data_IF_044266631051
#
_entry.id   IF_044266631051
#
_cell.length_a   1.000
_cell.length_b   1.000
_cell.length_c   1.000
_cell.angle_alpha   90.00
_cell.angle_beta   90.00
_cell.angle_gamma   90.00
#
_symmetry.space_group_name_H-M   'P 1'
#
loop_
_entity.id
_entity.type
_entity.pdbx_description
1 polymer ?
#
# COMPACT_ATOMS: atom_id res chain seq x y z
N UNK A 1 42.09 -24.46 -32.08
CA UNK A 1 42.34 -22.59 -31.51
C UNK A 1 42.77 -22.01 -31.31
N UNK A 2 42.91 -20.82 -32.04
CA UNK A 2 44.03 -19.86 -31.99
C UNK A 2 43.93 -19.37 -29.82
N UNK A 3 44.95 -19.14 -29.41
CA UNK A 3 44.74 -18.77 -27.99
C UNK A 3 44.82 -17.18 -27.65
N UNK A 4 44.55 -16.58 -28.95
CA UNK A 4 44.34 -14.77 -28.61
C UNK A 4 42.57 -15.05 -29.06
N UNK A 5 41.68 -16.16 -29.80
CA UNK A 5 40.35 -16.07 -29.91
C UNK A 5 39.73 -16.55 -28.27
N UNK A 6 40.36 -17.07 -27.51
CA UNK A 6 39.69 -18.07 -26.17
C UNK A 6 39.57 -16.67 -25.48
N UNK A 7 41.11 -15.56 -25.77
CA UNK A 7 40.46 -14.37 -24.53
C UNK A 7 40.23 -13.60 -24.68
N UNK A 8 39.25 -13.13 -26.32
CA UNK A 8 38.59 -12.30 -26.72
C UNK A 8 37.33 -12.98 -26.36
N UNK A 9 36.72 -13.94 -25.96
CA UNK A 9 35.65 -14.74 -25.53
C UNK A 9 35.66 -14.29 -24.09
N UNK A 10 36.55 -14.65 -23.59
CA UNK A 10 36.45 -14.67 -22.09
C UNK A 10 36.45 -13.15 -21.74
N UNK A 11 36.98 -11.99 -22.03
CA UNK A 11 37.40 -10.75 -22.40
C UNK A 11 35.49 -10.15 -22.53
N UNK A 12 35.15 -10.92 -23.64
CA UNK A 12 33.39 -10.74 -23.38
C UNK A 12 32.42 -10.86 -22.77
N UNK A 13 32.87 -11.91 -22.11
CA UNK A 13 31.65 -13.09 -21.22
C UNK A 13 32.05 -12.14 -19.70
N UNK A 14 33.40 -11.67 -19.28
CA UNK A 14 33.34 -10.76 -18.31
C UNK A 14 33.02 -9.31 -18.17
N UNK A 15 32.82 -8.93 -19.55
CA UNK A 15 32.57 -7.34 -19.77
C UNK A 15 30.67 -7.40 -19.69
N UNK A 16 30.26 -8.57 -20.53
CA UNK A 16 28.56 -8.71 -20.39
C UNK A 16 28.10 -9.55 -18.98
N UNK A 17 28.92 -10.07 -18.20
CA UNK A 17 28.70 -10.47 -16.49
C UNK A 17 28.43 -9.40 -15.55
N UNK A 18 29.36 -8.15 -15.84
CA UNK A 18 29.47 -6.96 -15.21
C UNK A 18 28.37 -6.43 -15.32
N UNK A 19 27.47 -6.19 -16.56
CA UNK A 19 26.45 -5.25 -17.22
C UNK A 19 24.73 -5.71 -16.37
N UNK A 20 24.88 -6.67 -15.98
CA UNK A 20 23.60 -7.15 -15.08
C UNK A 20 23.42 -6.21 -13.67
N UNK A 21 23.55 -5.01 -14.31
CA UNK A 21 23.22 -4.03 -13.20
C UNK A 21 21.96 -4.81 -12.37
N UNK A 22 21.43 -5.15 -11.33
CA UNK A 22 20.30 -5.80 -10.50
C UNK A 22 19.51 -4.31 -11.01
N UNK A 23 18.66 -3.82 -11.40
CA UNK A 23 17.56 -3.15 -11.18
C UNK A 23 16.62 -3.88 -10.69
N UNK A 24 16.50 -3.90 -9.61
CA UNK A 24 15.44 -4.42 -8.38
C UNK A 24 14.14 -3.57 -8.68
N UNK A 25 13.68 -4.37 -10.05
CA UNK A 25 12.19 -3.99 -9.75
C UNK A 25 11.49 -3.81 -8.96
N UNK A 26 10.52 -3.22 -8.80
CA UNK A 26 9.72 -2.91 -7.46
C UNK A 26 8.17 -3.39 -8.14
N UNK A 27 7.79 -4.82 -7.23
CA UNK A 27 6.52 -4.08 -7.83
C UNK A 27 5.40 -3.69 -7.10
N UNK A 28 4.94 -2.61 -7.85
CA UNK A 28 4.38 -1.10 -7.34
C UNK A 28 2.75 -1.64 -6.91
N UNK A 29 2.37 -2.96 -7.53
CA UNK A 29 0.86 -3.14 -7.12
C UNK A 29 1.06 -4.16 -5.70
N UNK A 30 2.15 -4.59 -5.28
CA UNK A 30 1.81 -4.98 -3.95
C UNK A 30 2.23 -4.00 -3.05
N UNK A 31 2.99 -3.42 -3.49
CA UNK A 31 3.21 -2.00 -2.79
C UNK A 31 1.77 -1.34 -2.52
N UNK A 32 0.86 -0.74 -3.56
CA UNK A 32 -0.47 -0.48 -3.51
C UNK A 32 -1.01 -1.02 -2.35
N UNK A 33 -1.06 -2.12 -2.84
CA UNK A 33 -1.75 -3.19 -2.37
C UNK A 33 -1.79 -2.99 -0.52
N UNK A 34 -0.86 -3.41 -0.47
CA UNK A 34 -0.20 -3.16 1.19
C UNK A 34 -0.52 -2.05 1.64
N UNK A 35 -0.28 -0.79 1.30
CA UNK A 35 -1.07 0.43 1.13
C UNK A 35 -2.40 0.53 1.57
N UNK A 36 -3.17 0.21 0.83
CA UNK A 36 -4.26 -0.20 1.30
C UNK A 36 -4.61 -0.97 2.15
N UNK A 37 -4.39 -1.66 2.39
CA UNK A 37 -4.30 -2.79 3.57
C UNK A 37 -3.75 -1.96 4.90
N UNK A 38 -2.94 -0.98 5.00
CA UNK A 38 -2.85 -0.09 5.94
C UNK A 38 -3.69 0.99 6.46
N UNK A 39 -4.26 1.29 5.28
CA UNK A 39 -6.09 1.94 6.33
C UNK A 39 -6.91 1.13 7.05
N UNK A 40 -6.90 0.09 6.15
CA UNK A 40 -8.24 -1.03 6.88
C UNK A 40 -7.59 -1.97 7.99
N UNK A 41 -6.23 -2.00 8.29
CA UNK A 41 -5.31 -1.85 9.48
C UNK A 41 -5.96 -0.51 10.59
N UNK A 42 -6.45 0.61 9.98
CA UNK A 42 -6.31 1.59 11.01
C UNK A 42 -8.39 2.02 11.06
N UNK A 43 -9.06 1.44 10.33
CA UNK A 43 -10.24 1.34 11.02
C UNK A 43 -11.17 1.48 12.13
N UNK A 44 -11.42 2.53 13.14
CA UNK A 44 -12.76 2.24 13.86
C UNK A 44 -14.05 1.90 13.71
N UNK A 45 -14.19 1.35 14.77
CA UNK A 45 -15.82 1.15 14.86
C UNK A 45 -16.17 -0.37 14.69
N UNK A 46 -17.25 -1.23 14.16
CA UNK A 46 -17.85 -1.91 13.93
C UNK A 46 -16.96 -2.50 12.46
N UNK A 47 -16.35 -3.55 12.42
CA UNK A 47 -15.59 -4.20 11.44
C UNK A 47 -16.77 -4.72 10.38
N UNK A 48 -16.42 -4.47 8.68
CA UNK A 48 -17.20 -5.51 7.75
C UNK A 48 -16.92 -6.50 7.84
N UNK A 49 -17.86 -7.87 7.47
CA UNK A 49 -17.65 -9.29 8.08
C UNK A 49 -16.62 -9.75 6.73
N UNK A 50 -16.27 -8.96 5.48
CA UNK A 50 -15.42 -8.86 4.62
C UNK A 50 -13.65 -8.33 5.03
N UNK A 51 -13.43 -8.19 6.53
CA UNK A 51 -12.25 -7.70 6.96
C UNK A 51 -11.20 -8.24 6.27
N UNK A 52 -10.01 -7.54 5.70
CA UNK A 52 -8.72 -8.61 5.38
C UNK A 52 -7.91 -8.62 6.54
N UNK A 53 -8.09 -7.95 7.48
CA UNK A 53 -6.91 -7.69 8.72
C UNK A 53 -7.33 -8.58 9.61
N UNK A 54 -6.37 -9.62 9.53
CA UNK A 54 -7.48 -10.82 11.27
C UNK A 54 -6.38 -10.59 12.20
N UNK A 55 -6.38 -9.66 12.54
CA UNK A 55 -5.69 -9.33 14.08
C UNK A 55 -6.57 -7.96 14.60
N UNK A 56 -7.48 -7.50 13.78
CA UNK A 56 -7.99 -6.47 14.08
C UNK A 56 -9.53 -6.73 14.25
N UNK A 57 -10.42 -6.16 15.10
CA UNK A 57 -11.81 -6.36 15.65
C UNK A 57 -12.30 -5.31 15.78
N UNK A 58 -14.05 -5.04 16.19
CA UNK A 58 -14.43 -4.37 16.28
C UNK A 58 -14.04 -3.28 18.27
N UNK A 59 -14.08 -2.27 17.49
CA UNK A 59 -13.40 -1.44 18.41
C UNK A 59 -14.31 0.07 18.48
N UNK A 60 -14.74 1.09 19.95
CA UNK A 60 -14.70 2.19 19.95
C UNK A 60 -16.39 2.73 19.80
N UNK A 61 -17.20 1.33 20.17
CA UNK A 61 -18.52 0.85 19.73
C UNK A 61 -18.98 1.82 20.46
N UNK A 62 -18.45 2.64 21.56
CA UNK A 62 -19.11 3.28 21.93
C UNK A 62 -19.04 5.16 21.98
N UNK A 63 -18.27 5.11 20.46
CA UNK A 63 -18.04 7.06 20.46
C UNK A 63 -19.17 7.18 20.18
N UNK A 64 -19.60 8.29 20.73
CA UNK A 64 -21.08 9.09 21.28
C UNK A 64 -20.34 10.70 20.84
N UNK A 65 -21.43 11.31 20.50
CA UNK A 65 -20.80 13.14 20.25
C UNK A 65 -22.21 13.42 21.82
N UNK A 66 -21.54 14.66 22.25
CA UNK A 66 -22.50 14.97 23.37
C UNK A 66 -24.25 15.57 23.25
N UNK A 67 -24.63 15.12 21.95
CA UNK A 67 -25.91 15.09 21.74
C UNK A 67 -26.40 13.41 21.70
N UNK A 68 -25.68 12.88 21.77
CA UNK A 68 -26.17 11.23 21.20
C UNK A 68 -25.76 10.61 19.80
N UNK A 69 -25.28 11.80 18.78
CA UNK A 69 -24.48 10.97 17.58
C UNK A 69 -23.82 10.24 17.38
N UNK A 70 -23.95 9.23 16.40
CA UNK A 70 -23.06 7.84 16.36
C UNK A 70 -21.57 8.68 15.60
N UNK A 71 -20.67 8.10 16.65
CA UNK A 71 -19.48 8.87 16.45
C UNK A 71 -18.87 7.58 15.92
N UNK A 72 -19.10 6.76 15.84
CA UNK A 72 -18.48 5.37 15.75
C UNK A 72 -17.90 5.24 13.83
N UNK A 73 -16.99 4.37 13.97
CA UNK A 73 -16.44 4.52 12.53
C UNK A 73 -15.16 5.25 12.22
N UNK A 74 -14.64 5.49 10.97
CA UNK A 74 -13.20 5.81 10.38
C UNK A 74 -11.83 5.55 10.61
N UNK A 75 -11.22 6.27 11.35
CA UNK A 75 -9.61 5.97 11.34
C UNK A 75 -9.08 6.39 12.27
N UNK A 76 -8.35 5.34 12.99
CA UNK A 76 -7.33 6.25 14.09
C UNK A 76 -6.18 6.74 13.30
N UNK A 77 -5.73 8.12 13.42
CA UNK A 77 -4.45 8.55 13.29
C UNK A 77 -3.68 8.71 13.11
N UNK A 78 -3.13 7.95 14.06
CA UNK A 78 -1.33 7.05 13.76
C UNK A 78 -1.33 5.99 14.84
N UNK A 79 -0.25 5.48 15.48
CA UNK A 79 -0.07 4.55 16.80
C UNK A 79 -0.92 4.31 18.01
N UNK A 80 -1.67 5.75 17.71
CA UNK A 80 -2.68 5.83 18.87
C UNK A 80 -4.58 5.49 18.46
N UNK A 81 -5.05 5.92 19.57
CA UNK A 81 -6.96 5.58 19.15
C UNK A 81 -7.10 6.76 18.74
N UNK A 82 -6.25 7.67 18.45
CA UNK A 82 -7.81 8.92 18.23
C UNK A 82 -7.87 8.99 17.05
N UNK A 83 -9.22 9.70 16.91
CA UNK A 83 -9.51 10.08 15.62
C UNK A 83 -9.42 11.62 15.04
N UNK A 84 -8.36 11.83 14.60
CA UNK A 84 -7.89 13.18 14.31
C UNK A 84 -8.81 13.93 13.24
N UNK A 85 -9.90 14.05 12.93
CA UNK A 85 -10.48 14.81 11.80
C UNK A 85 -9.98 15.02 10.78
N UNK A 86 -8.77 16.21 10.92
CA UNK A 86 -8.31 16.74 10.17
C UNK A 86 -7.66 16.20 9.28
N UNK A 87 -6.63 15.29 9.90
CA UNK A 87 -5.99 14.43 9.15
C UNK A 87 -6.07 13.22 8.35
N UNK A 88 -7.47 12.85 8.98
CA UNK A 88 -7.98 11.74 8.53
C UNK A 88 -8.63 12.32 7.13
N UNK A 89 -9.17 13.75 7.38
CA UNK A 89 -10.17 13.99 5.80
C UNK A 89 -8.97 14.33 5.02
N UNK A 90 -7.91 14.23 5.17
CA UNK A 90 -6.45 15.00 4.78
C UNK A 90 -6.17 13.40 3.47
N UNK A 91 -6.29 12.81 4.90
CA UNK A 91 -5.96 11.57 3.99
C UNK A 91 -6.44 11.09 2.76
N UNK A 92 -7.96 10.76 3.32
CA UNK A 92 -8.77 10.08 2.57
C UNK A 92 -9.25 10.97 1.35
N UNK A 93 -9.16 12.32 1.20
CA UNK A 93 -8.93 13.29 0.24
C UNK A 93 -7.97 12.90 -0.62
N UNK A 94 -6.88 12.71 -0.34
CA UNK A 94 -5.57 12.24 -1.33
C UNK A 94 -5.79 10.79 -1.49
N UNK A 95 -6.42 9.67 -1.07
CA UNK A 95 -7.12 8.47 -1.22
C UNK A 95 -7.64 8.93 -2.52
N UNK A 96 -8.46 9.57 -2.59
CA UNK A 96 -9.72 9.45 -3.21
C UNK A 96 -9.10 10.39 -5.09
N UNK A 97 -8.26 11.21 -4.42
CA UNK A 97 -7.95 11.80 -5.45
C UNK A 97 -6.48 11.07 -6.37
N UNK A 98 -6.16 10.38 -5.70
CA UNK A 98 -5.15 8.96 -6.35
C UNK A 98 -6.17 7.81 -7.13
N UNK A 99 -7.50 7.87 -6.56
CA UNK A 99 -8.47 6.97 -7.36
C UNK A 99 -8.81 7.59 -8.74
N UNK A 100 -9.20 8.72 -8.61
CA UNK A 100 -9.55 9.47 -9.94
C UNK A 100 -8.66 10.01 -10.64
N UNK A 101 -7.58 10.33 -10.29
CA UNK A 101 -5.95 10.54 -11.08
C UNK A 101 -5.50 9.56 -11.56
N UNK A 102 -5.62 8.38 -11.44
CA UNK A 102 -4.77 7.07 -11.73
C UNK A 102 -5.59 5.98 -11.50
N UNK A 103 -7.11 5.73 -11.99
CA UNK A 103 -8.20 4.83 -12.21
C UNK A 103 -7.26 3.36 -12.60
N UNK A 104 -6.85 3.48 -14.17
CA UNK A 104 -5.59 2.41 -14.56
C UNK A 104 -5.06 1.87 -13.58
N UNK A 105 -4.21 2.48 -13.36
CA UNK A 105 -3.12 1.91 -12.22
C UNK A 105 -3.99 1.21 -11.16
N UNK A 106 -4.83 1.34 -10.39
CA UNK A 106 -5.81 0.58 -9.61
C UNK A 106 -6.29 -0.78 -10.14
N UNK A 107 -6.99 -0.56 -11.85
CA UNK A 107 -6.90 -1.67 -12.32
C UNK A 107 -6.41 -2.34 -12.22
N UNK A 108 -5.03 -2.18 -13.23
CA UNK A 108 -3.68 -3.03 -13.25
C UNK A 108 -3.99 -3.67 -12.16
N UNK A 109 -3.69 -2.88 -10.80
CA UNK A 109 -2.92 -3.57 -9.59
C UNK A 109 -3.96 -4.41 -8.83
N UNK A 110 -5.67 -5.06 -9.87
CA UNK A 110 -6.35 -5.29 -8.92
C UNK A 110 -6.97 -4.28 -7.82
N UNK A 111 -6.80 -3.23 -7.71
CA UNK A 111 -7.10 -2.80 -6.13
C UNK A 111 -8.07 -1.55 -6.80
N UNK A 112 -9.44 -1.70 -7.51
CA UNK A 112 -10.02 -1.00 -8.07
C UNK A 112 -11.90 -0.94 -7.55
N UNK A 113 -12.04 -2.69 -7.32
CA UNK A 113 -13.13 -3.03 -6.88
C UNK A 113 -13.09 -3.34 -5.39
#
# INVERSE_FOLDING_TARGET
>A
MNPMGAVWIVSIILIQGCCMVFCAEHDYGKILHLSLLFYEAQRSGKLPPDNRIPWRGDSALLDTGLKGEDLTGGYYDAGDSVKFGFTMASATTLLAWGCISYKDAYVDAGEWN
#
